data_IF_593564663924
#
_entry.id   IF_593564663924
#
_cell.length_a   1.000
_cell.length_b   1.000
_cell.length_c   1.000
_cell.angle_alpha   90.00
_cell.angle_beta   90.00
_cell.angle_gamma   90.00
#
_symmetry.space_group_name_H-M   'P 1'
#
loop_
_entity.id
_entity.type
_entity.pdbx_description
1 polymer ?
#
# COMPACT_ATOMS: atom_id res chain seq x y z
N UNK A 1 -13.48 -4.43 -1.72
CA UNK A 1 -12.88 -4.68 -0.34
C UNK A 1 -12.94 -3.55 0.41
N UNK A 2 -13.20 -2.20 0.17
CA UNK A 2 -12.77 -0.95 0.96
C UNK A 2 -14.13 -0.38 1.41
N UNK A 3 -14.78 -0.76 0.68
CA UNK A 3 -16.64 -0.14 1.52
C UNK A 3 -16.57 -1.22 2.66
N UNK A 4 -16.91 -2.45 2.51
CA UNK A 4 -17.08 -3.50 3.32
C UNK A 4 -16.28 -3.56 4.94
N UNK A 5 -14.71 -3.02 4.97
CA UNK A 5 -14.00 -2.79 5.43
C UNK A 5 -14.45 -1.61 6.31
N UNK A 6 -15.12 -0.88 5.33
CA UNK A 6 -15.59 0.70 6.22
C UNK A 6 -17.24 0.24 6.81
N UNK A 7 -18.08 -0.66 6.40
CA UNK A 7 -18.87 -0.90 7.20
C UNK A 7 -19.06 -2.23 8.15
N UNK A 8 -17.41 -3.07 8.25
CA UNK A 8 -17.57 -3.48 9.59
C UNK A 8 -16.91 -2.46 10.62
N UNK A 9 -15.88 -1.68 10.16
CA UNK A 9 -15.88 -0.69 11.06
C UNK A 9 -16.66 -0.03 11.83
N UNK A 10 -17.34 0.76 11.07
CA UNK A 10 -18.75 1.33 11.28
C UNK A 10 -19.47 0.55 12.36
N UNK A 11 -20.08 -0.68 11.91
CA UNK A 11 -20.84 -1.46 13.22
C UNK A 11 -19.89 -1.47 13.84
N UNK A 12 -18.25 -1.92 14.50
CA UNK A 12 -17.85 -2.44 15.22
C UNK A 12 -17.60 -1.14 16.11
N UNK A 13 -17.90 0.03 15.92
CA UNK A 13 -17.79 1.32 16.56
C UNK A 13 -19.05 1.43 17.14
N UNK A 14 -19.97 1.22 16.72
CA UNK A 14 -21.61 1.29 17.03
C UNK A 14 -21.88 0.08 18.13
N UNK A 15 -21.19 -0.78 18.32
CA UNK A 15 -21.21 -2.56 19.03
C UNK A 15 -20.63 -2.07 20.39
N UNK A 16 -19.42 -0.93 20.29
CA UNK A 16 -18.67 -0.71 21.49
C UNK A 16 -18.45 0.55 21.75
N UNK A 17 -19.83 1.27 21.43
CA UNK A 17 -20.34 3.12 22.12
C UNK A 17 -21.57 2.08 22.69
N UNK A 18 -21.78 1.05 22.18
CA UNK A 18 -23.40 0.69 23.13
C UNK A 18 -22.22 -0.22 24.00
N UNK A 19 -22.07 -0.89 24.18
CA UNK A 19 -21.37 -1.91 25.66
C UNK A 19 -20.66 -1.33 26.08
N UNK A 20 -19.73 0.24 25.82
CA UNK A 20 -19.48 1.13 26.97
C UNK A 20 -20.32 1.62 27.57
N UNK A 21 -21.38 2.31 26.59
CA UNK A 21 -22.34 2.59 27.71
C UNK A 21 -23.21 1.73 28.54
N UNK A 22 -23.85 0.44 28.20
CA UNK A 22 -24.20 -0.13 29.18
C UNK A 22 -23.60 -0.76 30.32
N UNK A 23 -21.93 -0.83 30.08
CA UNK A 23 -20.95 -0.78 31.27
C UNK A 23 -20.91 0.55 31.75
N UNK A 24 -21.38 1.52 31.76
CA UNK A 24 -20.94 2.72 32.56
C UNK A 24 -19.41 3.03 32.18
N UNK A 25 -18.94 3.02 31.14
CA UNK A 25 -17.60 3.26 31.21
C UNK A 25 -17.00 4.57 31.18
N UNK A 26 -15.87 4.78 31.64
CA UNK A 26 -15.51 6.38 31.65
C UNK A 26 -15.65 6.23 29.94
N UNK A 27 -15.78 7.77 29.38
CA UNK A 27 -16.47 7.78 27.80
C UNK A 27 -14.00 7.97 27.47
N UNK A 28 -13.19 8.64 28.26
CA UNK A 28 -11.98 8.60 27.67
C UNK A 28 -11.86 7.12 27.47
N UNK A 29 -11.70 6.13 27.71
CA UNK A 29 -11.71 4.44 27.57
C UNK A 29 -12.58 4.09 26.48
N UNK A 30 -14.16 4.23 26.35
CA UNK A 30 -14.64 4.24 25.43
C UNK A 30 -14.12 4.83 23.88
N UNK A 31 -13.87 6.05 24.34
CA UNK A 31 -13.00 6.65 22.76
C UNK A 31 -11.97 6.04 22.31
N UNK A 32 -11.06 5.70 23.44
CA UNK A 32 -9.69 5.11 23.48
C UNK A 32 -9.69 3.59 22.20
N UNK A 33 -11.06 3.15 22.91
CA UNK A 33 -11.23 1.59 22.39
C UNK A 33 -12.05 1.88 20.41
N UNK A 34 -12.71 2.74 20.84
CA UNK A 34 -13.46 3.16 19.37
C UNK A 34 -12.03 3.41 18.30
N UNK A 35 -11.03 4.38 18.69
CA UNK A 35 -10.12 4.88 18.32
C UNK A 35 -9.21 3.53 17.53
N UNK A 36 -8.68 2.84 18.76
CA UNK A 36 -8.03 1.47 18.49
C UNK A 36 -8.91 0.90 17.49
N UNK A 37 -10.36 0.59 17.43
CA UNK A 37 -11.29 -0.24 16.32
C UNK A 37 -10.67 -0.14 14.75
N UNK A 38 -10.78 1.71 14.88
CA UNK A 38 -10.93 2.65 13.63
C UNK A 38 -9.43 1.99 12.98
N UNK A 39 -8.32 2.59 13.88
CA UNK A 39 -6.79 1.93 13.38
C UNK A 39 -6.62 0.51 12.76
N UNK A 40 -7.03 -0.11 13.79
CA UNK A 40 -7.47 -1.46 13.42
C UNK A 40 -7.70 -2.12 11.85
N UNK A 41 -8.95 -1.12 11.37
CA UNK A 41 -9.69 -1.51 10.35
C UNK A 41 -9.00 -0.85 9.05
N UNK A 42 -8.54 0.27 9.24
CA UNK A 42 -8.06 1.08 8.42
C UNK A 42 -6.66 1.55 8.46
N UNK A 43 -5.61 1.68 9.43
CA UNK A 43 -4.41 1.28 9.62
C UNK A 43 -3.39 0.69 9.22
N UNK A 44 -3.80 -1.08 10.54
CA UNK A 44 -3.22 -1.79 10.31
C UNK A 44 -3.05 -2.67 9.14
N UNK A 45 -3.82 -2.80 8.24
CA UNK A 45 -3.75 -3.51 6.95
C UNK A 45 -2.12 -2.67 6.43
N UNK A 46 -1.98 -1.35 6.28
CA UNK A 46 -0.96 -0.49 5.61
C UNK A 46 0.18 -0.40 6.66
N UNK A 47 0.06 -0.58 7.86
CA UNK A 47 1.45 -0.76 8.71
C UNK A 47 1.65 -2.33 8.57
N UNK A 48 1.03 -3.17 8.41
CA UNK A 48 1.28 -5.24 8.21
C UNK A 48 2.09 -4.85 7.10
N UNK A 49 1.86 -4.68 6.02
CA UNK A 49 2.08 -4.21 4.75
C UNK A 49 3.52 -3.43 4.78
N UNK A 50 4.22 -2.71 5.32
CA UNK A 50 5.41 -2.08 5.63
C UNK A 50 6.25 -3.35 6.56
N UNK A 51 5.42 -3.72 7.67
CA UNK A 51 5.97 -4.55 8.70
C UNK A 51 6.56 -5.80 8.48
N UNK A 52 5.46 -6.15 7.18
CA UNK A 52 5.34 -7.69 7.11
C UNK A 52 6.39 -7.87 5.90
N UNK A 53 7.77 -7.93 5.49
CA UNK A 53 8.86 -8.80 4.89
C UNK A 53 8.84 -9.80 4.93
N UNK A 54 7.83 -10.50 5.46
CA UNK A 54 8.12 -12.22 5.79
C UNK A 54 7.57 -13.49 3.90
N UNK A 55 6.82 -12.59 3.30
CA UNK A 55 6.13 -13.53 2.54
C UNK A 55 6.03 -12.51 1.01
N UNK A 56 6.91 -13.00 0.32
CA UNK A 56 7.24 -12.26 -0.85
C UNK A 56 6.36 -12.75 -1.35
N UNK A 57 5.59 -14.17 -1.43
CA UNK A 57 4.20 -14.27 -2.47
C UNK A 57 3.33 -13.76 -2.48
N UNK A 58 2.86 -13.51 -1.53
CA UNK A 58 1.81 -12.65 -0.80
C UNK A 58 1.88 -11.20 -1.66
N UNK A 59 3.30 -10.30 -1.48
CA UNK A 59 3.68 -8.93 -2.10
C UNK A 59 3.78 -8.68 -2.83
N UNK A 60 4.05 -10.40 -4.13
CA UNK A 60 3.78 -10.45 -5.39
C UNK A 60 2.26 -10.57 -6.14
N UNK A 61 1.57 -11.65 -5.51
CA UNK A 61 -0.19 -11.54 -5.36
C UNK A 61 -0.69 -10.06 -5.46
N UNK A 62 -0.21 -9.35 -4.60
CA UNK A 62 -0.91 -8.30 -4.25
C UNK A 62 -0.03 -6.99 -5.16
N UNK A 63 1.31 -6.92 -5.26
CA UNK A 63 1.38 -6.30 -6.97
C UNK A 63 0.68 -6.61 -7.80
N UNK A 64 1.18 -7.73 -8.57
CA UNK A 64 -0.01 -8.15 -9.44
C UNK A 64 -1.52 -8.04 -9.15
N UNK A 65 -2.22 -8.06 -8.63
CA UNK A 65 -3.58 -8.00 -8.19
C UNK A 65 -3.85 -6.08 -8.86
N UNK A 66 -3.04 -5.21 -7.78
CA UNK A 66 -2.90 -3.93 -8.10
C UNK A 66 -2.04 -3.17 -9.00
N UNK A 67 -1.76 -4.03 -10.12
CA UNK A 67 -0.72 -3.29 -11.36
C UNK A 67 -2.03 -2.37 -11.66
N UNK A 68 -2.63 -1.95 -11.75
CA UNK A 68 -3.06 -0.48 -12.38
C UNK A 68 -2.63 0.65 -11.57
N UNK A 69 -2.06 0.19 -10.80
CA UNK A 69 -1.65 1.86 -10.40
C UNK A 69 -0.10 1.58 -10.85
N UNK A 70 0.40 2.53 -10.80
CA UNK A 70 1.87 2.69 -12.02
C UNK A 70 3.05 2.34 -10.53
N UNK A 71 2.95 3.26 -9.31
CA UNK A 71 3.78 2.51 -8.48
C UNK A 71 4.08 0.59 -8.17
N UNK A 72 2.94 0.19 -8.24
CA UNK A 72 3.03 -1.07 -7.82
C UNK A 72 3.57 -1.84 -9.00
N UNK A 73 3.30 -1.42 -10.33
CA UNK A 73 3.82 -1.93 -12.09
C UNK A 73 4.84 -1.80 -11.58
N UNK A 74 5.49 -0.46 -11.06
CA UNK A 74 6.86 -0.18 -10.89
C UNK A 74 8.04 -1.15 -10.31
N UNK A 75 6.94 -1.28 -9.00
CA UNK A 75 7.90 -2.31 -7.86
C UNK A 75 7.81 -3.45 -8.36
N UNK A 76 6.88 -4.79 -8.94
CA UNK A 76 6.79 -5.28 -9.55
C UNK A 76 8.00 -5.85 -10.37
N UNK A 77 7.69 -5.06 -11.68
CA UNK A 77 8.56 -4.77 -12.84
C UNK A 77 10.26 -5.23 -12.34
N UNK A 78 10.28 -4.18 -11.59
CA UNK A 78 12.39 -4.34 -10.90
C UNK A 78 12.27 -5.20 -10.38
N UNK A 79 11.29 -6.03 -9.37
CA UNK A 79 11.76 -6.89 -8.95
C UNK A 79 11.77 -8.76 -9.73
N UNK A 80 11.10 -8.10 -10.84
CA UNK A 80 11.05 -9.41 -12.06
C UNK A 80 12.11 -9.05 -13.57
N UNK A 81 12.42 -8.02 -13.18
CA UNK A 81 13.85 -7.43 -14.33
C UNK A 81 13.11 -7.72 -15.22
N UNK A 82 11.75 -7.19 -15.37
CA UNK A 82 11.07 -6.86 -16.47
C UNK A 82 11.20 -4.76 -16.84
N UNK A 83 12.25 -4.95 -18.12
CA UNK A 83 12.06 -3.39 -18.53
C UNK A 83 11.45 -3.11 -18.90
N UNK A 84 10.18 -3.68 -20.02
CA UNK A 84 9.00 -3.49 -20.46
C UNK A 84 7.79 -2.62 -18.92
N UNK A 85 8.31 -3.59 -18.12
CA UNK A 85 7.43 -3.44 -17.15
C UNK A 85 7.44 -1.60 -16.66
N UNK A 86 8.72 -1.36 -16.22
CA UNK A 86 9.52 -0.32 -15.36
C UNK A 86 9.17 0.43 -16.59
N UNK A 87 9.15 0.77 -17.82
CA UNK A 87 9.15 1.58 -18.86
C UNK A 87 8.00 2.33 -18.91
N UNK A 88 6.67 1.37 -18.98
CA UNK A 88 5.34 1.35 -18.80
C UNK A 88 4.95 1.95 -17.42
N UNK A 89 5.37 2.12 -16.77
CA UNK A 89 4.96 1.90 -15.05
C UNK A 89 5.57 3.50 -15.05
N UNK A 90 6.84 4.04 -15.70
CA UNK A 90 7.22 5.46 -15.32
C UNK A 90 6.44 6.36 -16.12
N UNK A 91 6.06 5.64 -17.29
CA UNK A 91 5.46 6.41 -18.42
C UNK A 91 4.27 6.74 -17.72
N UNK A 92 3.53 6.12 -17.38
CA UNK A 92 2.13 6.02 -16.60
C UNK A 92 1.73 7.12 -15.42
N UNK A 93 3.41 7.42 -14.53
CA UNK A 93 3.69 7.83 -13.44
C UNK A 93 3.74 9.22 -13.89
N UNK A 94 4.97 9.76 -14.95
CA UNK A 94 5.15 10.82 -15.55
C UNK A 94 4.11 11.17 -16.22
N UNK A 95 3.23 10.96 -16.82
CA UNK A 95 1.56 11.15 -16.95
C UNK A 95 0.83 12.15 -15.89
N UNK A 96 0.81 11.11 -14.93
CA UNK A 96 -0.09 11.29 -13.38
C UNK A 96 0.21 12.20 -12.85
N UNK A 97 1.53 12.42 -12.67
CA UNK A 97 2.43 13.01 -11.75
C UNK A 97 2.73 14.70 -12.35
N UNK A 98 1.84 15.71 -11.72
CA UNK A 98 2.51 17.17 -11.70
C UNK A 98 3.10 17.19 -11.14
N UNK A 99 4.05 17.30 -10.06
CA UNK A 99 4.73 17.34 -9.49
C UNK A 99 6.52 16.85 -10.36
N UNK A 100 7.50 17.88 -10.88
CA UNK A 100 8.59 17.36 -11.25
C UNK A 100 9.81 17.23 -10.53
N UNK A 101 9.92 16.82 -9.22
CA UNK A 101 10.58 16.34 -8.45
C UNK A 101 10.50 14.96 -8.59
N UNK A 102 8.82 14.43 -8.11
CA UNK A 102 8.89 12.90 -7.85
C UNK A 102 8.81 12.37 -9.31
N UNK A 103 8.52 13.09 -10.74
CA UNK A 103 8.79 12.48 -12.21
C UNK A 103 9.76 12.15 -12.21
N UNK A 104 10.93 12.50 -11.58
CA UNK A 104 12.81 12.79 -11.84
C UNK A 104 13.48 11.45 -10.84
N UNK A 105 12.30 11.45 -9.73
CA UNK A 105 12.89 10.21 -8.85
C UNK A 105 12.29 8.86 -9.66
N UNK A 106 10.71 8.94 -10.30
CA UNK A 106 11.10 7.58 -10.95
C UNK A 106 11.82 7.52 -12.31
N UNK A 107 11.99 8.41 -12.90
CA UNK A 107 13.45 8.65 -14.06
C UNK A 107 14.22 7.76 -13.84
N UNK A 108 14.89 8.45 -12.27
CA UNK A 108 16.33 7.80 -12.24
C UNK A 108 16.04 6.50 -11.98
N UNK A 109 14.95 5.72 -10.64
CA UNK A 109 14.82 4.62 -10.64
C UNK A 109 14.43 3.72 -12.06
N UNK A 110 14.06 3.73 -13.36
CA UNK A 110 14.38 3.44 -14.70
C UNK A 110 15.56 3.19 -14.94
N UNK A 111 16.47 4.54 -14.69
CA UNK A 111 17.61 4.37 -15.34
C UNK A 111 18.71 3.78 -14.91
N UNK A 112 18.33 3.68 -13.45
CA UNK A 112 19.51 2.59 -12.67
C UNK A 112 19.11 1.14 -12.76
N UNK A 113 18.08 1.47 -12.89
CA UNK A 113 17.44 -0.18 -12.82
C UNK A 113 17.79 -0.85 -14.98
N UNK A 114 17.83 0.11 -15.53
CA UNK A 114 17.81 -0.41 -16.99
C UNK A 114 19.77 -0.71 -17.25
N UNK A 115 20.75 0.30 -16.20
CA UNK A 115 22.06 0.54 -16.25
C UNK A 115 22.72 -1.21 -15.70
N UNK A 116 22.03 -1.63 -14.62
CA UNK A 116 21.91 -2.66 -14.05
C UNK A 116 21.97 -4.14 -15.02
N UNK A 117 20.54 -4.24 -15.65
CA UNK A 117 20.42 -5.04 -16.20
C UNK A 117 21.58 -4.99 -17.53
N UNK A 118 21.80 -3.41 -18.20
CA UNK A 118 22.84 -3.74 -19.59
C UNK A 118 24.21 -4.42 -18.22
N UNK A 119 24.50 -4.19 -17.65
CA UNK A 119 26.00 -4.73 -16.43
C UNK A 119 25.54 -6.43 -16.41
N UNK A 120 24.14 -6.59 -15.92
CA UNK A 120 24.10 -8.19 -16.40
C UNK A 120 24.36 -8.85 -17.41
N UNK A 121 23.56 -8.56 -18.64
CA UNK A 121 24.04 -9.29 -19.67
C UNK A 121 25.26 -8.53 -20.59
N UNK A 122 26.22 -8.67 -20.03
CA UNK A 122 27.94 -8.18 -20.35
C UNK A 122 28.79 -9.01 -19.31
N UNK A 123 28.20 -9.95 -18.55
CA UNK A 123 28.55 -11.00 -17.78
C UNK A 123 28.08 -12.10 -18.44
#
# INVERSE_FOLDING_TARGET
>A
MKILTLVYAFLAVILFSFLGGFFDLPMPMISTLNFLTVFYFLAYPSVRLLWGSGDIEKIEKFLLKNKRNPFYQLSYGVANGSAKEVDEAVNKTNKSLTHFYNRKQYQLIQAIFTNALKKWKSC
#
